data_IF_391471691646
#
_entry.id   IF_391471691646
#
_cell.length_a   1.000
_cell.length_b   1.000
_cell.length_c   1.000
_cell.angle_alpha   90.00
_cell.angle_beta   90.00
_cell.angle_gamma   90.00
#
_symmetry.space_group_name_H-M   'P 1'
#
loop_
_entity.id
_entity.type
_entity.pdbx_description
1 polymer ?
#
# COMPACT_ATOMS: atom_id res chain seq x y z
N UNK A 1 -38.18 -16.76 1.11
CA UNK A 1 -36.66 -16.81 1.89
C UNK A 1 -36.10 -16.49 0.68
N UNK A 2 -35.53 -14.76 0.73
CA UNK A 2 -35.21 -14.07 -0.29
C UNK A 2 -33.91 -14.45 -1.10
N UNK A 3 -33.99 -14.90 -2.40
CA UNK A 3 -32.59 -14.81 -2.75
C UNK A 3 -31.98 -13.41 -3.07
N UNK A 4 -31.10 -12.93 -2.07
CA UNK A 4 -30.67 -11.89 -2.12
C UNK A 4 -28.90 -11.98 -2.25
N UNK A 5 -28.70 -11.87 -3.75
CA UNK A 5 -27.82 -12.34 -4.17
C UNK A 5 -26.41 -12.09 -3.71
N UNK A 6 -24.87 -12.48 -3.38
CA UNK A 6 -23.67 -12.16 -2.53
C UNK A 6 -23.96 -10.99 -2.25
N UNK A 7 -24.11 -10.87 -0.95
CA UNK A 7 -24.24 -9.63 0.03
C UNK A 7 -22.42 -9.15 0.64
N UNK A 8 -22.46 -7.87 0.69
CA UNK A 8 -21.38 -7.72 1.19
C UNK A 8 -20.73 -8.43 2.20
N UNK A 9 -21.76 -9.11 3.51
CA UNK A 9 -21.16 -9.76 4.16
C UNK A 9 -21.12 -11.13 3.74
N UNK A 10 -21.27 -11.68 2.33
CA UNK A 10 -20.82 -13.27 1.76
C UNK A 10 -19.14 -12.89 1.33
N UNK A 11 -19.26 -11.60 0.59
CA UNK A 11 -17.29 -11.22 -0.02
C UNK A 11 -16.73 -10.81 1.21
N UNK A 12 -17.29 -10.40 2.80
CA UNK A 12 -16.54 -10.12 3.62
C UNK A 12 -15.78 -12.26 3.67
N UNK A 13 -16.96 -12.75 4.25
CA UNK A 13 -16.35 -14.26 4.54
C UNK A 13 -15.47 -14.71 3.84
N UNK A 14 -16.05 -14.55 1.87
CA UNK A 14 -14.85 -14.96 1.21
C UNK A 14 -13.10 -14.03 0.97
N UNK A 15 -13.40 -13.13 1.92
CA UNK A 15 -12.16 -12.61 1.77
C UNK A 15 -11.13 -12.53 3.38
N UNK A 16 -12.31 -13.18 4.37
CA UNK A 16 -11.41 -13.78 5.02
C UNK A 16 -10.67 -14.87 5.11
N UNK A 17 -11.47 -15.83 4.50
CA UNK A 17 -10.27 -17.17 4.04
C UNK A 17 -9.53 -16.75 3.22
N UNK A 18 -9.50 -15.91 1.97
CA UNK A 18 -8.20 -15.91 1.45
C UNK A 18 -7.16 -15.37 2.01
N UNK A 19 -7.66 -14.21 3.34
CA UNK A 19 -6.73 -13.28 4.22
C UNK A 19 -5.57 -14.80 4.83
N UNK A 20 -6.59 -16.09 5.19
CA UNK A 20 -5.94 -17.09 6.12
C UNK A 20 -4.68 -17.44 4.86
N UNK A 21 -5.54 -18.04 3.96
CA UNK A 21 -4.28 -18.76 2.75
C UNK A 21 -3.55 -17.97 2.46
N UNK A 22 -3.91 -17.06 2.12
CA UNK A 22 -2.45 -15.72 1.11
C UNK A 22 -1.87 -14.77 2.29
N UNK A 23 -2.54 -14.91 3.48
CA UNK A 23 -1.82 -13.80 4.57
C UNK A 23 -2.31 -12.28 4.02
N UNK A 24 -2.59 -11.84 5.43
CA UNK A 24 -2.81 -9.61 4.95
C UNK A 24 -1.69 -8.94 5.10
N UNK A 25 -0.48 -9.69 5.00
CA UNK A 25 0.29 -8.71 4.32
C UNK A 25 0.65 -9.39 2.68
N UNK A 26 0.40 -10.07 2.46
CA UNK A 26 0.11 -10.55 0.99
C UNK A 26 -0.35 -9.70 0.13
N UNK A 27 -1.84 -9.53 0.67
CA UNK A 27 -2.74 -9.06 -0.20
C UNK A 27 -2.85 -7.39 -0.86
N UNK A 28 -2.06 -6.78 -0.38
CA UNK A 28 -1.74 -5.35 -0.30
C UNK A 28 -0.28 -5.43 -1.45
N UNK A 29 0.67 -6.37 -0.87
CA UNK A 29 2.10 -6.67 -2.15
C UNK A 29 1.38 -7.09 -3.53
N UNK A 30 0.32 -7.96 -3.60
CA UNK A 30 -0.30 -9.00 -4.56
C UNK A 30 -0.97 -7.89 -5.47
N UNK A 31 -2.14 -7.09 -4.68
CA UNK A 31 -2.85 -5.71 -5.20
C UNK A 31 -1.79 -4.21 -5.90
N UNK A 32 -0.44 -3.87 -5.35
CA UNK A 32 -0.08 -3.17 -5.51
C UNK A 32 0.85 -3.71 -7.11
N UNK A 33 1.13 -5.12 -6.95
CA UNK A 33 1.88 -5.20 -8.13
C UNK A 33 0.60 -5.50 -9.29
N UNK A 34 -0.65 -5.87 -9.32
CA UNK A 34 -1.65 -6.21 -10.24
C UNK A 34 -2.25 -4.49 -10.70
N UNK A 35 -1.84 -3.59 -9.69
CA UNK A 35 -2.29 -2.22 -10.00
C UNK A 35 -1.65 -1.46 -10.74
N UNK A 36 0.10 -2.12 -10.40
CA UNK A 36 0.84 -1.29 -11.43
C UNK A 36 0.35 -1.62 -13.21
N UNK A 37 0.76 -3.62 -13.28
CA UNK A 37 -0.09 -3.71 -14.50
C UNK A 37 -1.00 -3.66 -15.19
N UNK A 38 -2.61 -3.46 -14.14
CA UNK A 38 -3.43 -2.85 -14.67
C UNK A 38 -3.52 -1.63 -15.04
N UNK A 39 -2.59 -0.66 -14.45
CA UNK A 39 -2.44 0.60 -14.71
C UNK A 39 -1.76 0.85 -16.23
N UNK A 40 -0.11 -0.13 -16.43
CA UNK A 40 0.61 0.02 -17.61
C UNK A 40 -0.70 -0.57 -18.89
N UNK A 41 -0.86 -1.49 -18.73
CA UNK A 41 -2.31 -1.91 -19.61
C UNK A 41 -2.69 -0.63 -20.23
N UNK A 42 -4.01 -0.09 -19.23
CA UNK A 42 -4.95 0.80 -19.51
C UNK A 42 -4.18 1.81 -19.94
N UNK A 43 -3.22 2.29 -19.64
CA UNK A 43 -1.93 3.82 -20.21
C UNK A 43 -1.83 3.28 -21.78
N UNK A 44 -1.71 1.91 -21.91
CA UNK A 44 -1.34 1.43 -23.20
C UNK A 44 -2.50 1.50 -24.10
N UNK A 45 -4.11 0.91 -23.98
CA UNK A 45 -4.67 1.19 -24.38
C UNK A 45 -5.44 2.37 -24.81
N UNK A 46 -5.63 3.49 -23.79
CA UNK A 46 -5.63 4.27 -23.99
C UNK A 46 -4.92 5.64 -24.13
N UNK A 47 -3.72 5.02 -25.28
CA UNK A 47 -3.31 6.36 -25.72
C UNK A 47 -2.63 7.39 -25.45
N UNK A 48 -1.94 7.07 -24.09
CA UNK A 48 -1.19 7.65 -23.14
C UNK A 48 -1.21 9.40 -22.75
N UNK A 49 -1.78 9.33 -22.37
CA UNK A 49 -2.47 11.01 -21.21
C UNK A 49 -1.94 10.18 -20.02
N UNK A 50 -0.90 10.51 -19.80
CA UNK A 50 -0.11 10.11 -18.30
C UNK A 50 -0.01 11.04 -17.33
N UNK A 51 -0.54 10.80 -16.14
CA UNK A 51 -0.23 11.60 -14.84
C UNK A 51 0.32 10.68 -14.01
N UNK A 52 1.90 10.90 -13.77
CA UNK A 52 2.81 10.07 -12.73
C UNK A 52 2.24 10.94 -11.70
N UNK A 53 1.24 10.39 -10.90
CA UNK A 53 1.97 10.95 -9.10
C UNK A 53 2.07 9.63 -8.36
N UNK A 54 2.96 9.66 -8.06
CA UNK A 54 3.89 9.26 -6.52
C UNK A 54 2.51 8.68 -5.65
N UNK A 55 2.76 7.07 -5.58
CA UNK A 55 2.24 6.70 -4.07
C UNK A 55 2.88 5.61 -3.71
N UNK A 56 4.05 6.48 -3.07
CA UNK A 56 4.69 5.23 -2.06
C UNK A 56 3.56 5.62 -0.74
N UNK A 57 2.18 5.67 -1.13
CA UNK A 57 1.26 6.30 0.39
C UNK A 57 0.94 5.07 0.92
N UNK A 58 1.69 3.58 0.96
CA UNK A 58 0.95 2.71 2.06
C UNK A 58 2.21 2.10 2.62
N UNK A 59 3.00 2.46 2.95
CA UNK A 59 5.06 1.93 3.39
C UNK A 59 4.83 2.36 4.56
N UNK A 60 4.36 3.40 5.36
CA UNK A 60 4.37 4.36 6.32
C UNK A 60 3.14 4.26 7.45
N UNK A 61 2.94 3.13 8.01
CA UNK A 61 2.48 2.55 9.31
C UNK A 61 3.49 1.35 9.77
N UNK A 62 4.89 2.01 9.68
CA UNK A 62 5.76 0.53 10.01
C UNK A 62 6.81 1.11 10.37
N UNK A 63 7.61 2.15 10.63
CA UNK A 63 8.84 2.38 10.84
C UNK A 63 8.94 3.58 11.36
N UNK A 64 9.27 3.76 12.46
CA UNK A 64 9.63 4.24 13.48
C UNK A 64 11.32 4.56 13.51
N UNK A 65 11.32 5.40 12.31
CA UNK A 65 13.03 5.99 12.38
C UNK A 65 13.05 6.68 13.53
N UNK A 66 13.25 6.51 14.51
CA UNK A 66 13.68 6.82 16.15
C UNK A 66 15.38 6.67 15.91
N UNK A 67 16.28 7.59 15.04
CA UNK A 67 17.61 7.99 14.95
C UNK A 67 17.91 9.29 14.41
N UNK A 68 17.52 10.58 15.15
CA UNK A 68 17.99 11.74 14.56
C UNK A 68 18.39 12.46 16.20
N UNK A 69 19.03 12.27 16.79
CA UNK A 69 18.26 13.26 18.27
C UNK A 69 20.10 12.84 18.24
N UNK A 70 20.78 14.51 18.16
CA UNK A 70 22.05 15.32 18.44
C UNK A 70 23.35 14.04 18.54
N UNK A 71 23.93 14.84 17.27
CA UNK A 71 25.53 14.88 17.22
C UNK A 71 25.57 16.67 18.12
N UNK A 72 25.76 16.68 19.39
CA UNK A 72 26.31 18.03 19.78
C UNK A 72 27.59 18.66 18.83
N UNK A 73 26.99 19.27 18.04
CA UNK A 73 27.28 20.85 17.50
C UNK A 73 28.55 21.05 19.10
N UNK A 74 29.77 20.92 18.89
CA UNK A 74 30.62 21.28 19.38
C UNK A 74 30.45 23.32 19.36
N UNK A 75 30.73 23.90 20.40
CA UNK A 75 31.07 24.93 20.69
C UNK A 75 31.85 25.22 22.32
N UNK A 76 33.70 25.05 21.90
CA UNK A 76 34.33 25.22 23.33
C UNK A 76 35.47 26.18 22.55
N UNK A 77 35.44 27.36 21.88
CA UNK A 77 36.46 28.44 22.06
C UNK A 77 36.15 29.01 23.05
N UNK A 78 36.81 28.91 24.30
CA UNK A 78 37.72 29.73 25.52
C UNK A 78 38.54 29.72 25.65
N UNK A 79 39.28 31.27 25.59
CA UNK A 79 40.62 31.17 25.78
C UNK A 79 41.06 30.86 26.90
#
# INVERSE_FOLDING_TARGET
MGLNGIGMTELIIVLVIALIVLGPKRLPEAGRSLGRGMREFKDSLSGGSKHDDDDDAFTEIGAVKSTKAAEPSAPTTTN
#
